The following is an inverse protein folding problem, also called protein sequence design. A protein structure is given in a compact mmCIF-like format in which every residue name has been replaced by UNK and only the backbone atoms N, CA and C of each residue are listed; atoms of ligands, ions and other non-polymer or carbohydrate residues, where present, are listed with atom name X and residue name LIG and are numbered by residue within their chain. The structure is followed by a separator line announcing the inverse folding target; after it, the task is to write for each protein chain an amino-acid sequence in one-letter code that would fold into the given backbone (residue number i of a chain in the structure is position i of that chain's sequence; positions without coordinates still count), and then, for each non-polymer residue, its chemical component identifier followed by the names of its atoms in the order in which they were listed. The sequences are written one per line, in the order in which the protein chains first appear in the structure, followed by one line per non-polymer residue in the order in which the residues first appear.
data_IF_568930803622
#
_entry.id   IF_568930803622
#
_cell.length_a   1.000
_cell.length_b   1.000
_cell.length_c   1.000
_cell.angle_alpha   90.00
_cell.angle_beta   90.00
_cell.angle_gamma   90.00
#
_symmetry.space_group_name_H-M   'P 1'
#
loop_
_entity.id
_entity.type
_entity.pdbx_description
1 polymer ?
#
# COMPACT_ATOMS: atom_id res chain seq x y z
N UNK A 1 -23.87 -11.71 16.79
CA UNK A 1 -23.29 -11.13 16.09
C UNK A 1 -24.25 -10.21 15.19
N UNK A 2 -23.31 -9.17 15.01
CA UNK A 2 -24.54 -7.90 14.62
C UNK A 2 -24.88 -7.92 13.24
N UNK A 3 -26.07 -7.48 13.25
CA UNK A 3 -26.75 -8.29 11.62
C UNK A 3 -27.49 -7.07 10.87
N UNK A 4 -27.89 -6.61 9.29
CA UNK A 4 -27.68 -5.61 8.85
C UNK A 4 -29.36 -5.16 9.18
N UNK A 5 -30.20 -6.17 9.77
CA UNK A 5 -31.36 -5.58 11.04
C UNK A 5 -31.10 -4.65 11.90
N UNK A 6 -29.90 -4.74 12.45
CA UNK A 6 -29.97 -3.35 13.58
C UNK A 6 -29.70 -1.98 12.99
N UNK A 7 -29.19 -2.31 11.49
CA UNK A 7 -28.89 -0.62 11.32
C UNK A 7 -30.33 -0.27 10.74
N UNK A 8 -31.08 -1.43 10.33
CA UNK A 8 -32.49 -1.06 9.45
C UNK A 8 -33.39 -0.25 10.50
N UNK A 9 -33.17 -1.19 11.85
CA UNK A 9 -34.24 -0.39 13.03
C UNK A 9 -33.50 0.83 13.53
N UNK A 10 -32.53 1.01 13.59
CA UNK A 10 -31.94 2.22 14.05
C UNK A 10 -31.88 3.39 13.35
N UNK A 11 -31.71 3.60 12.29
CA UNK A 11 -31.41 4.27 10.79
C UNK A 11 -31.86 3.61 9.66
N UNK A 12 -32.82 3.75 8.99
CA UNK A 12 -33.77 3.31 7.83
C UNK A 12 -33.21 3.90 6.87
N UNK A 13 -32.62 5.40 6.86
CA UNK A 13 -31.98 6.09 5.74
C UNK A 13 -30.75 5.18 5.18
N UNK A 14 -29.81 5.36 6.21
CA UNK A 14 -28.50 4.62 6.04
C UNK A 14 -28.83 2.98 5.64
N UNK A 15 -29.47 2.66 6.19
CA UNK A 15 -29.78 0.74 5.17
C UNK A 15 -30.54 0.72 3.89
N UNK A 16 -31.07 2.03 3.59
CA UNK A 16 -31.79 1.90 2.20
C UNK A 16 -30.75 2.45 1.49
N UNK A 17 -30.26 2.92 1.36
CA UNK A 17 -28.80 3.91 1.14
C UNK A 17 -27.81 2.49 0.58
N UNK A 18 -27.71 1.34 1.88
CA UNK A 18 -26.71 0.44 1.99
C UNK A 18 -27.33 -0.60 0.48
N UNK A 19 -28.85 -0.75 1.19
CA UNK A 19 -29.39 -1.58 -0.03
C UNK A 19 -28.85 -1.35 -1.51
N UNK A 20 -29.71 -0.04 -1.84
CA UNK A 20 -29.38 0.50 -3.63
C UNK A 20 -27.52 0.33 -3.58
N UNK A 21 -26.69 0.62 -2.96
CA UNK A 21 -25.27 -0.08 -3.26
C UNK A 21 -25.47 -1.28 -3.32
N UNK A 22 -26.10 -2.05 -3.00
CA UNK A 22 -25.81 -3.24 -3.07
C UNK A 22 -26.54 -3.95 -4.60
N UNK A 23 -27.56 -3.14 -5.04
CA UNK A 23 -28.55 -3.55 -5.96
C UNK A 23 -27.27 -2.83 -7.19
N UNK A 24 -27.05 -1.32 -7.19
CA UNK A 24 -26.00 -1.13 -8.00
C UNK A 24 -24.95 -1.64 -8.35
N UNK A 25 -23.47 -2.71 -7.39
CA UNK A 25 -23.01 -3.64 -7.60
C UNK A 25 -23.36 -5.04 -7.83
N UNK A 26 -24.55 -5.21 -7.71
CA UNK A 26 -25.40 -6.54 -8.52
C UNK A 26 -25.67 -6.42 -10.00
N UNK A 27 -25.48 -5.19 -10.23
CA UNK A 27 -26.75 -4.90 -11.44
C UNK A 27 -25.68 -4.09 -12.69
N UNK A 28 -24.32 -3.83 -12.24
CA UNK A 28 -23.51 -3.38 -13.31
C UNK A 28 -21.86 -3.91 -13.36
N UNK A 29 -21.59 -3.23 -14.40
CA UNK A 29 -20.31 -4.03 -14.44
C UNK A 29 -19.50 -3.08 -13.88
N UNK A 30 -18.43 -3.27 -12.65
CA UNK A 30 -17.78 -2.30 -12.39
C UNK A 30 -15.92 -2.37 -13.20
N UNK A 31 -16.00 -0.80 -13.69
CA UNK A 31 -14.48 -0.61 -14.77
C UNK A 31 -13.58 -0.12 -13.96
N UNK A 32 -13.61 0.33 -12.36
CA UNK A 32 -12.30 0.98 -11.68
C UNK A 32 -11.60 -0.22 -11.19
N UNK A 33 -10.60 0.23 -11.88
CA UNK A 33 -9.89 -1.00 -11.36
C UNK A 33 -9.15 -1.29 -9.88
N UNK A 34 -9.54 -0.41 -9.46
CA UNK A 34 -8.90 -0.30 -7.75
C UNK A 34 -10.23 -0.67 -6.97
N UNK A 35 -11.44 -1.50 -7.62
CA UNK A 35 -12.63 -1.61 -6.89
C UNK A 35 -12.42 -3.58 -7.36
N UNK A 36 -13.18 -3.87 -5.97
CA UNK A 36 -13.31 -5.37 -5.32
C UNK A 36 -14.28 -5.88 -4.72
N UNK A 37 -14.82 -6.92 -4.73
CA UNK A 37 -15.59 -7.74 -3.89
C UNK A 37 -14.81 -8.44 -3.06
N UNK A 38 -14.84 -7.86 -1.72
CA UNK A 38 -14.98 -8.53 -0.76
C UNK A 38 -15.89 -9.64 -0.04
N UNK A 39 -14.93 -10.70 0.65
CA UNK A 39 -15.52 -12.31 1.21
C UNK A 39 -16.73 -11.33 2.38
N UNK A 40 -17.94 -12.00 2.13
CA UNK A 40 -18.55 -12.00 3.65
C UNK A 40 -17.72 -11.72 5.17
N UNK A 41 -16.70 -12.69 4.98
CA UNK A 41 -16.16 -13.34 5.95
C UNK A 41 -15.12 -11.73 6.89
N UNK A 42 -14.75 -11.25 5.39
CA UNK A 42 -13.71 -9.60 5.56
C UNK A 42 -15.09 -9.09 5.92
N UNK A 43 -16.14 -8.65 5.60
CA UNK A 43 -16.66 -7.58 6.21
C UNK A 43 -17.68 -7.72 7.86
N UNK A 44 -17.90 -9.40 7.74
CA UNK A 44 -18.26 -9.45 9.40
C UNK A 44 -16.62 -9.12 10.25
N UNK A 45 -15.51 -9.66 9.50
CA UNK A 45 -14.33 -8.99 10.89
C UNK A 45 -14.64 -7.53 11.01
N UNK A 46 -14.59 -6.94 10.20
CA UNK A 46 -14.19 -5.19 9.72
C UNK A 46 -15.41 -4.95 10.86
N UNK A 47 -17.09 -5.12 10.88
CA UNK A 47 -17.39 -4.59 12.06
C UNK A 47 -17.77 -6.04 13.38
N UNK A 48 -16.59 -6.34 13.40
CA UNK A 48 -16.13 -7.00 14.97
C UNK A 48 -16.19 -6.09 16.68
N UNK A 49 -16.49 -6.84 17.32
CA UNK A 49 -16.08 -6.06 18.42
C UNK A 49 -14.82 -5.53 18.77
N UNK A 50 -13.97 -6.00 17.44
CA UNK A 50 -12.41 -5.81 17.73
C UNK A 50 -12.24 -4.11 17.75
N UNK A 51 -13.75 -3.48 16.76
CA UNK A 51 -14.00 -1.85 16.43
C UNK A 51 -13.44 -0.78 17.33
N UNK A 52 -14.28 -1.46 18.83
CA UNK A 52 -14.32 -0.98 20.36
C UNK A 52 -12.90 -0.67 20.89
N UNK A 53 -11.99 -1.71 20.09
CA UNK A 53 -10.35 -1.91 21.15
C UNK A 53 -9.29 -0.69 21.04
N UNK A 54 -9.09 0.27 21.76
CA UNK A 54 -8.09 1.53 21.45
C UNK A 54 -6.67 0.32 21.42
N UNK A 55 -5.26 0.33 20.60
CA UNK A 55 -4.66 -0.49 20.54
C UNK A 55 -3.41 0.30 19.64
N UNK A 56 -3.03 1.35 20.75
CA UNK A 56 -1.65 2.11 20.48
C UNK A 56 -0.52 1.12 20.39
N UNK A 57 0.34 1.19 19.94
CA UNK A 57 1.63 0.85 19.72
C UNK A 57 1.88 -1.04 19.11
N UNK A 58 2.96 -1.70 19.58
CA UNK A 58 2.66 -3.37 18.21
C UNK A 58 2.63 -4.09 19.39
N UNK A 59 2.30 -5.21 19.09
CA UNK A 59 2.05 -6.47 19.32
C UNK A 59 2.83 -6.92 21.07
N UNK A 60 2.64 -6.99 22.02
CA UNK A 60 3.65 -7.22 23.50
C UNK A 60 4.16 -5.97 24.13
N UNK A 61 3.84 -4.79 23.16
CA UNK A 61 3.97 -3.34 23.37
C UNK A 61 3.55 -2.52 23.51
N UNK A 62 2.42 -2.57 23.04
CA UNK A 62 1.14 -1.75 23.98
C UNK A 62 1.28 -0.56 24.81
N UNK A 63 0.41 0.63 24.26
CA UNK A 63 0.16 1.91 25.83
C UNK A 63 -0.93 1.24 26.79
N UNK A 64 -1.81 0.58 26.14
CA UNK A 64 -2.79 0.44 27.05
C UNK A 64 -3.22 -1.29 27.34
N UNK A 65 -3.55 -2.13 28.01
CA UNK A 65 -4.25 -2.94 29.07
C UNK A 65 -5.01 -3.50 27.85
N UNK A 66 -5.62 -4.75 28.18
CA UNK A 66 -6.83 -5.46 27.55
C UNK A 66 -6.27 -5.50 25.69
N UNK A 67 -5.07 -5.64 25.17
CA UNK A 67 -4.51 -6.26 23.86
C UNK A 67 -4.29 -7.22 23.33
N UNK A 68 -4.46 -8.31 23.99
CA UNK A 68 -3.89 -9.75 23.98
C UNK A 68 -4.66 -10.65 22.85
N UNK A 69 -5.90 -9.98 22.68
CA UNK A 69 -6.88 -10.59 21.47
C UNK A 69 -6.67 -9.96 20.35
N UNK A 70 -6.25 -8.43 19.80
CA UNK A 70 -5.82 -7.58 19.46
C UNK A 70 -4.53 -7.94 18.05
N UNK A 71 -3.35 -8.15 19.87
CA UNK A 71 -2.35 -8.69 19.33
C UNK A 71 -2.21 -9.89 18.65
N UNK A 72 -3.19 -10.95 18.97
CA UNK A 72 -3.00 -11.92 18.06
C UNK A 72 -3.76 -11.90 16.31
N UNK A 73 -4.38 -10.97 16.36
CA UNK A 73 -5.12 -10.70 15.07
C UNK A 73 -4.06 -10.34 14.13
N UNK A 74 -3.62 -9.08 15.00
CA UNK A 74 -2.45 -8.15 13.90
C UNK A 74 -1.05 -9.47 14.02
N UNK A 75 -0.59 -10.06 14.88
CA UNK A 75 0.57 -11.28 14.28
C UNK A 75 0.29 -11.90 13.26
N UNK A 76 -1.32 -12.59 13.54
CA UNK A 76 -1.33 -13.32 12.18
C UNK A 76 -1.85 -12.67 11.06
N UNK A 77 -1.93 -11.28 11.39
CA UNK A 77 -2.17 -10.49 10.07
C UNK A 77 -0.69 -10.19 9.42
N UNK A 78 0.36 -10.24 9.99
CA UNK A 78 2.10 -9.77 9.84
C UNK A 78 2.42 -11.36 9.12
N UNK A 79 2.18 -12.41 10.05
CA UNK A 79 2.68 -13.57 9.59
C UNK A 79 1.73 -14.23 8.29
N UNK A 80 0.61 -13.83 8.00
CA UNK A 80 0.14 -14.16 6.82
C UNK A 80 1.00 -13.11 5.79
N UNK A 81 0.79 -12.03 6.11
CA UNK A 81 1.60 -11.41 4.64
C UNK A 81 3.14 -11.43 4.22
N UNK A 82 3.94 -11.83 5.50
CA UNK A 82 5.36 -12.64 4.91
C UNK A 82 5.26 -13.99 4.56
N UNK A 83 4.14 -14.83 4.74
CA UNK A 83 4.13 -16.18 4.19
C UNK A 83 3.66 -15.73 2.49
N UNK A 84 2.54 -15.08 2.37
CA UNK A 84 2.05 -14.73 1.24
C UNK A 84 2.86 -14.51 0.18
N UNK A 85 3.38 -13.49 0.43
CA UNK A 85 4.80 -12.55 -0.19
C UNK A 85 6.10 -13.16 0.04
N UNK A 86 6.45 -13.82 0.63
CA UNK A 86 7.83 -14.17 0.79
C UNK A 86 8.84 -12.85 1.10
N UNK A 87 8.43 -12.25 2.11
CA UNK A 87 8.98 -10.91 2.85
C UNK A 87 9.22 -11.30 4.91
N UNK A 88 10.33 -10.97 4.77
CA UNK A 88 10.68 -11.37 6.52
C UNK A 88 10.19 -10.37 7.05
N UNK A 89 9.52 -8.98 6.80
CA UNK A 89 8.92 -8.07 7.72
C UNK A 89 7.83 -7.59 7.21
N UNK A 90 6.82 -7.11 7.96
CA UNK A 90 5.32 -7.04 7.53
C UNK A 90 5.14 -6.27 8.61
N UNK A 91 4.38 -4.42 8.16
CA UNK A 91 3.90 -3.70 9.17
C UNK A 91 2.28 -3.74 8.41
N UNK A 92 1.58 -4.12 9.35
CA UNK A 92 0.00 -4.01 8.97
C UNK A 92 -0.79 -2.87 9.45
N UNK A 93 -0.41 -1.95 9.98
CA UNK A 93 -0.77 -0.65 10.79
C UNK A 93 -1.22 0.67 9.88
N UNK A 94 -0.60 0.48 8.52
CA UNK A 94 -1.21 1.60 8.17
C UNK A 94 -2.99 1.91 7.67
N UNK A 95 -3.49 2.73 7.66
CA UNK A 95 -4.78 2.45 7.17
C UNK A 95 -5.03 2.61 5.56
N UNK A 96 -4.16 2.85 5.15
CA UNK A 96 -4.17 3.33 3.59
C UNK A 96 -2.96 3.37 2.47
N UNK A 97 -2.81 2.78 1.53
CA UNK A 97 -1.48 3.08 0.88
C UNK A 97 -1.04 4.40 0.70
N UNK A 98 -1.78 5.46 1.02
CA UNK A 98 -1.02 6.75 0.96
C UNK A 98 -0.23 6.80 2.26
N UNK A 99 -0.85 6.47 3.07
CA UNK A 99 -0.35 6.38 5.19
C UNK A 99 0.95 5.65 4.56
N UNK A 100 1.05 4.25 4.19
CA UNK A 100 2.40 3.47 3.88
C UNK A 100 3.06 4.18 3.21
N UNK A 101 3.07 4.43 2.07
CA UNK A 101 3.73 5.42 1.06
C UNK A 101 5.07 6.62 1.88
N UNK A 102 3.62 7.13 2.58
CA UNK A 102 4.00 8.62 3.34
C UNK A 102 4.84 8.05 4.65
N UNK A 103 4.93 7.05 5.37
CA UNK A 103 5.67 6.68 6.10
C UNK A 103 6.95 5.96 5.64
N UNK A 104 6.83 5.31 4.71
CA UNK A 104 8.75 4.80 3.51
C UNK A 104 9.13 6.28 3.50
N UNK A 105 8.09 7.28 2.96
CA UNK A 105 9.70 8.24 2.50
C UNK A 105 9.58 9.29 3.91
N UNK A 106 9.16 8.99 4.45
CA UNK A 106 9.42 9.86 5.93
C UNK A 106 10.73 8.82 6.94
N UNK A 107 10.61 8.05 6.86
CA UNK A 107 11.76 6.56 7.43
C UNK A 107 12.58 6.63 6.48
N UNK A 108 12.91 7.02 4.84
CA UNK A 108 14.02 6.69 3.84
C UNK A 108 14.43 8.14 3.68
N UNK A 109 13.74 9.43 4.10
CA UNK A 109 13.83 10.89 2.81
C UNK A 109 13.86 11.62 4.13
N UNK A 110 14.40 13.07 3.55
CA UNK A 110 14.14 14.20 4.61
C UNK A 110 13.56 15.21 3.19
N UNK A 111 12.66 15.94 4.16
CA UNK A 111 12.14 16.91 3.42
C UNK A 111 12.98 17.79 2.25
N UNK A 112 12.29 17.54 0.92
CA UNK A 112 13.66 18.29 -0.38
C UNK A 112 14.61 17.49 -0.72
N UNK A 113 14.64 15.92 -0.24
CA UNK A 113 15.28 15.32 -1.10
C UNK A 113 14.56 14.78 -2.94
N UNK A 114 15.41 14.57 -3.27
CA UNK A 114 14.96 14.20 -4.65
C UNK A 114 14.26 12.60 -4.69
N UNK A 115 13.24 12.26 -5.27
CA UNK A 115 12.21 11.18 -5.79
C UNK A 115 11.95 11.22 -7.09
N UNK A 116 12.28 9.94 -7.60
CA UNK A 116 11.72 9.70 -8.62
C UNK A 116 10.59 8.99 -9.13
N UNK A 117 9.48 8.88 -9.53
CA UNK A 117 8.12 8.09 -9.65
C UNK A 117 7.32 8.80 -11.14
N UNK A 118 6.55 7.46 -11.23
CA UNK A 118 5.95 7.16 -13.01
C UNK A 118 4.90 8.63 -12.59
N UNK A 119 5.11 9.54 -13.62
CA UNK A 119 4.32 10.48 -14.50
C UNK A 119 2.76 10.09 -14.03
N UNK A 120 1.98 10.87 -13.68
CA UNK A 120 0.40 10.83 -13.14
C UNK A 120 -0.22 10.51 -14.59
N UNK A 121 0.04 11.38 -15.69
CA UNK A 121 -0.52 10.86 -16.96
C UNK A 121 -0.22 10.05 -17.79
N UNK A 122 0.88 9.18 -17.37
CA UNK A 122 0.98 7.92 -17.02
C UNK A 122 1.05 6.88 -17.02
N UNK A 123 -0.08 6.83 -15.22
CA UNK A 123 -0.66 6.11 -15.26
C UNK A 123 0.10 5.90 -13.57
N UNK A 124 0.66 7.11 -13.31
CA UNK A 124 1.57 7.03 -12.01
C UNK A 124 0.18 7.26 -10.72
N UNK A 125 0.27 7.25 -9.62
CA UNK A 125 -0.43 7.39 -8.69
C UNK A 125 -0.05 8.53 -7.94
N UNK A 126 -0.70 9.40 -6.95
CA UNK A 126 -0.66 10.71 -6.64
C UNK A 126 0.02 10.52 -5.51
N UNK A 127 0.35 9.31 -4.92
CA UNK A 127 1.47 9.69 -3.46
C UNK A 127 2.78 9.41 -4.35
N UNK A 128 2.85 9.39 -5.73
CA UNK A 128 4.18 9.08 -6.03
C UNK A 128 4.86 10.03 -6.65
N UNK A 129 4.54 11.84 -6.04
CA UNK A 129 4.73 12.66 -6.45
C UNK A 129 3.84 13.83 -6.82
N UNK A 130 2.95 13.69 -7.25
CA UNK A 130 1.72 14.57 -7.77
C UNK A 130 2.02 15.81 -7.28
N UNK A 131 1.96 16.67 -7.63
CA UNK A 131 1.71 18.41 -6.99
C UNK A 131 1.12 18.69 -6.20
N UNK A 132 -0.13 18.01 -6.21
CA UNK A 132 -1.17 18.28 -5.05
C UNK A 132 -1.29 17.45 -3.94
N UNK A 133 -0.58 16.55 -4.11
CA UNK A 133 -0.28 15.27 -2.94
C UNK A 133 1.01 15.74 -2.44
N UNK A 134 1.02 15.27 -0.50
CA UNK A 134 1.66 16.13 0.21
C UNK A 134 3.42 15.63 -0.27
N UNK A 135 3.69 13.99 -1.24
CA UNK A 135 4.70 13.70 -1.57
C UNK A 135 5.41 14.57 -2.47
N UNK A 136 4.86 15.09 -3.42
CA UNK A 136 5.00 16.46 -4.55
C UNK A 136 5.24 17.77 -3.60
N UNK A 137 4.82 18.09 -2.07
CA UNK A 137 4.84 19.28 -1.83
C UNK A 137 5.92 19.48 -0.66
N UNK A 138 6.53 18.50 -0.26
CA UNK A 138 7.66 17.86 0.50
C UNK A 138 8.88 17.40 -0.16
N UNK A 139 8.91 17.22 -1.09
CA UNK A 139 9.98 16.25 -1.96
C UNK A 139 10.06 16.64 -3.54
N UNK A 140 11.53 16.98 -3.83
CA UNK A 140 11.89 17.02 -4.96
C UNK A 140 11.43 16.41 -5.98
N UNK A 141 10.20 16.51 -6.80
CA UNK A 141 10.07 15.62 -7.99
C UNK A 141 10.49 15.46 -8.98
N UNK A 142 11.00 14.39 -9.81
CA UNK A 142 11.42 13.95 -10.98
C UNK A 142 10.33 12.53 -11.96
N UNK A 143 9.96 12.75 -12.96
CA UNK A 143 9.50 11.97 -13.53
C UNK A 143 9.43 11.23 -14.54
N UNK A 144 9.07 9.51 -14.77
CA UNK A 144 9.62 8.78 -15.64
C UNK A 144 8.37 8.81 -16.02
N UNK A 145 8.40 7.83 -17.24
CA UNK A 145 6.89 7.77 -18.37
C UNK A 145 7.29 6.24 -18.83
N UNK A 146 6.22 6.49 -20.00
CA UNK A 146 6.02 5.21 -21.07
C UNK A 146 6.06 5.87 -22.42
N UNK A 147 6.90 5.32 -23.42
CA UNK A 147 7.09 5.49 -24.68
C UNK A 147 5.69 5.47 -25.37
N UNK A 148 5.78 6.02 -27.07
CA UNK A 148 5.13 6.14 -27.74
C UNK A 148 4.12 4.89 -28.47
N UNK A 149 4.22 3.42 -27.00
CA UNK A 149 3.95 2.18 -27.18
C UNK A 149 3.07 2.06 -26.19
N UNK A 150 3.04 2.87 -24.97
CA UNK A 150 2.51 2.53 -23.96
C UNK A 150 3.20 1.36 -22.66
N UNK A 151 4.71 1.75 -22.91
CA UNK A 151 5.58 0.89 -22.50
C UNK A 151 6.22 1.58 -21.66
N UNK A 152 6.86 1.26 -20.11
CA UNK A 152 7.90 1.71 -19.37
C UNK A 152 9.19 1.77 -20.17
N UNK A 153 9.93 2.95 -20.21
CA UNK A 153 11.19 2.90 -21.36
C UNK A 153 12.21 2.71 -20.40
N UNK A 154 12.75 1.78 -20.19
CA UNK A 154 13.79 1.46 -18.96
C UNK A 154 15.07 2.29 -19.18
N UNK A 155 15.59 2.23 -20.81
CA UNK A 155 16.73 3.01 -20.90
C UNK A 155 16.24 4.69 -20.52
N UNK A 156 15.47 5.33 -20.69
CA UNK A 156 14.96 6.76 -20.49
C UNK A 156 15.05 6.68 -19.01
N UNK A 157 14.54 5.75 -18.02
CA UNK A 157 14.55 5.63 -16.27
C UNK A 157 15.73 5.74 -16.14
N UNK A 158 16.40 5.07 -16.53
CA UNK A 158 17.80 4.93 -16.40
C UNK A 158 18.91 6.16 -16.54
N UNK A 159 18.65 7.03 -17.70
CA UNK A 159 19.17 8.12 -18.52
C UNK A 159 18.86 9.36 -17.20
N UNK A 160 17.27 9.16 -17.00
CA UNK A 160 16.68 10.33 -16.13
C UNK A 160 17.49 9.91 -14.60
N UNK A 161 17.32 8.72 -13.99
CA UNK A 161 18.35 8.42 -12.26
C UNK A 161 19.30 8.71 -12.61
N UNK A 162 20.43 8.63 -13.51
CA UNK A 162 21.43 8.63 -13.50
C UNK A 162 21.94 10.40 -13.72
N UNK A 163 21.33 10.89 -14.44
CA UNK A 163 21.71 12.87 -14.56
C UNK A 163 20.80 12.91 -13.02
N UNK A 164 19.81 12.59 -12.10
CA UNK A 164 19.21 13.64 -11.28
C UNK A 164 19.27 13.09 -10.10
N UNK A 165 19.79 11.78 -10.30
CA UNK A 165 20.83 11.11 -8.62
C UNK A 165 19.25 11.49 -7.58
N UNK A 166 18.04 10.76 -7.64
CA UNK A 166 17.52 10.36 -6.52
C UNK A 166 17.52 10.02 -5.76
N UNK A 167 17.07 10.36 -4.51
CA UNK A 167 17.40 9.15 -3.34
C UNK A 167 16.52 8.04 -3.31
N UNK A 168 15.16 8.25 -3.91
CA UNK A 168 14.35 7.22 -4.00
C UNK A 168 13.81 7.18 -5.44
N UNK A 169 13.53 5.77 -5.70
CA UNK A 169 13.00 5.63 -7.56
C UNK A 169 12.03 4.93 -6.82
N UNK A 170 10.54 5.26 -6.86
CA UNK A 170 9.39 4.83 -7.09
C UNK A 170 9.12 3.97 -8.13
N UNK A 171 8.67 2.76 -7.87
CA UNK A 171 8.34 1.66 -9.23
C UNK A 171 6.85 1.53 -8.71
N UNK A 172 5.62 1.34 -9.81
CA UNK A 172 4.28 0.57 -9.37
C UNK A 172 3.76 1.85 -10.47
N UNK A 173 2.39 1.57 -10.36
CA UNK A 173 1.35 2.43 -11.04
C UNK A 173 -0.21 1.82 -10.81
N UNK A 174 -1.08 2.99 -10.92
CA UNK A 174 -2.40 2.56 -10.82
C UNK A 174 -3.03 2.42 -12.18
N UNK A 175 -2.67 2.58 -12.98
CA UNK A 175 -3.11 2.65 -14.58
C UNK A 175 -2.35 2.18 -15.76
N UNK A 176 -1.26 1.28 -15.41
CA UNK A 176 -0.43 0.61 -16.41
C UNK A 176 -0.51 -0.98 -16.43
N UNK A 177 -1.35 -1.51 -17.72
CA UNK A 177 -1.46 -2.82 -18.16
C UNK A 177 -0.44 -3.87 -18.11
N UNK A 178 0.55 -3.43 -18.47
CA UNK A 178 2.05 -4.82 -19.00
C UNK A 178 2.60 -5.00 -17.35
N UNK A 179 3.36 -5.43 -17.51
CA UNK A 179 4.38 -6.42 -16.64
C UNK A 179 5.37 -5.37 -16.09
N UNK A 180 5.79 -5.31 -14.50
CA UNK A 180 6.75 -4.01 -14.68
C UNK A 180 7.97 -5.17 -14.16
N UNK A 181 9.23 -4.78 -14.51
CA UNK A 181 10.54 -5.28 -14.63
C UNK A 181 11.16 -4.50 -13.50
N UNK A 182 10.78 -5.12 -11.96
CA UNK A 182 11.43 -4.45 -11.09
C UNK A 182 13.18 -4.91 -10.83
N UNK A 183 13.81 -5.70 -11.68
CA UNK A 183 15.28 -6.16 -11.56
C UNK A 183 15.72 -5.11 -12.15
N UNK A 184 15.23 -4.73 -13.45
CA UNK A 184 15.71 -3.46 -14.35
C UNK A 184 15.38 -2.34 -13.27
N UNK A 185 14.62 -2.12 -12.76
CA UNK A 185 14.52 -0.65 -11.86
C UNK A 185 14.98 -0.96 -10.68
N UNK A 186 15.80 -2.47 -9.85
CA UNK A 186 16.52 -2.42 -8.94
C UNK A 186 18.07 -2.06 -9.51
N UNK A 187 18.40 -2.46 -11.04
CA UNK A 187 19.85 -2.36 -11.44
C UNK A 187 19.99 -0.95 -11.73
N UNK A 188 18.97 -0.25 -11.93
CA UNK A 188 19.07 1.21 -12.47
C UNK A 188 18.97 1.79 -11.00
N UNK A 189 18.55 1.86 -10.28
CA UNK A 189 18.65 2.36 -9.01
C UNK A 189 20.02 2.09 -8.04
N UNK A 190 20.53 0.81 -8.26
CA UNK A 190 22.06 0.66 -7.75
C UNK A 190 22.93 1.35 -8.53
N UNK A 191 22.52 1.60 -9.53
CA UNK A 191 23.70 2.55 -10.67
C UNK A 191 23.55 3.73 -10.29
N UNK A 192 22.33 4.23 -10.35
CA UNK A 192 22.35 5.97 -9.53
C UNK A 192 22.31 6.08 -8.19
N UNK A 193 22.85 5.05 -7.30
CA UNK A 193 22.97 5.48 -5.69
C UNK A 193 21.40 5.16 -4.74
N UNK A 194 20.81 5.14 -5.78
CA UNK A 194 19.07 5.53 -4.93
C UNK A 194 19.07 4.17 -4.65
N UNK A 195 17.33 4.74 -3.53
CA UNK A 195 16.99 3.32 -3.23
C UNK A 195 15.63 2.72 -4.09
N UNK A 196 15.34 1.80 -3.84
CA UNK A 196 13.78 0.99 -4.92
C UNK A 196 12.99 1.00 -3.54
N UNK A 197 11.83 1.47 -3.95
CA UNK A 197 10.46 1.17 -3.14
C UNK A 197 9.37 0.88 -4.44
N UNK A 198 8.62 0.21 -4.36
CA UNK A 198 7.85 -0.60 -4.82
C UNK A 198 6.41 -0.14 -4.21
N UNK A 199 5.43 0.29 -5.33
CA UNK A 199 4.18 0.22 -4.61
C UNK A 199 3.20 -0.99 -5.98
N UNK A 200 2.94 -1.98 -5.13
CA UNK A 200 2.20 -3.10 -5.89
C UNK A 200 0.93 -2.88 -5.85
N UNK A 201 0.49 -1.85 -4.92
CA UNK A 201 -1.06 -2.04 -4.47
C UNK A 201 -2.51 -2.37 -6.03
N UNK A 202 -1.99 -1.79 -6.63
CA UNK A 202 -2.79 -2.07 -8.30
C UNK A 202 -2.69 -3.77 -8.75
N UNK A 203 -1.44 -4.44 -8.18
CA UNK A 203 -1.11 -5.85 -8.88
C UNK A 203 -0.40 -6.55 -7.39
N UNK A 204 -1.01 -6.36 -6.00
CA UNK A 204 -0.73 -7.09 -4.99
C UNK A 204 -1.45 -8.98 -5.14
N UNK A 205 -2.82 -8.65 -5.74
CA UNK A 205 -3.13 -10.07 -5.76
C UNK A 205 -2.68 -10.85 -6.95
N UNK A 206 -2.00 -10.56 -8.09
CA UNK A 206 -1.61 -10.87 -9.40
C UNK A 206 -0.07 -11.62 -8.88
N UNK A 207 0.27 -10.75 -7.82
CA UNK A 207 1.11 -11.02 -7.48
C UNK A 207 1.33 -11.69 -6.19
N UNK A 208 0.55 -12.15 -5.60
CA UNK A 208 0.06 -13.22 -4.97
C UNK A 208 -0.02 -14.74 -5.33
N UNK A 209 -0.71 -14.35 -6.53
CA UNK A 209 -1.13 -15.65 -7.24
C UNK A 209 -0.14 -15.92 -8.43
N UNK A 210 1.14 -15.84 -8.27
CA UNK A 210 2.07 -15.89 -9.20
C UNK A 210 2.30 -14.94 -10.59
N UNK A 211 1.04 -14.33 -11.41
CA UNK A 211 0.38 -14.47 -12.32
C UNK A 211 1.90 -12.75 -12.36
N UNK A 212 2.19 -12.40 -12.02
CA UNK A 212 2.52 -11.00 -12.14
C UNK A 212 4.03 -11.05 -10.86
N UNK A 213 5.52 -10.67 -11.58
CA UNK A 213 6.35 -10.83 -10.99
C UNK A 213 6.25 -10.04 -9.52
N UNK A 214 7.35 -10.94 -8.72
CA UNK A 214 7.51 -10.05 -7.52
C UNK A 214 7.96 -8.82 -7.06
N UNK A 215 7.65 -7.99 -6.51
CA UNK A 215 9.35 -6.60 -6.13
C UNK A 215 9.87 -7.24 -5.15
N UNK A 216 9.22 -8.07 -3.78
CA UNK A 216 10.14 -8.60 -2.93
C UNK A 216 11.50 -8.71 -3.23
N UNK A 217 11.65 -9.64 -4.03
CA UNK A 217 13.80 -9.55 -4.36
C UNK A 217 14.20 -8.66 -4.79
N UNK A 218 13.85 -7.58 -5.31
CA UNK A 218 14.59 -6.38 -5.71
C UNK A 218 14.20 -5.28 -5.31
N UNK A 219 12.70 -5.14 -4.38
CA UNK A 219 12.91 -3.67 -4.06
C UNK A 219 13.68 -3.65 -2.16
N UNK A 220 13.58 -2.48 -2.06
CA UNK A 220 14.32 -2.38 -0.30
C UNK A 220 12.78 -1.93 0.17
N UNK A 221 11.89 -1.59 -0.19
CA UNK A 221 10.72 -1.68 0.58
C UNK A 221 9.81 -1.72 -0.53
N UNK A 222 8.83 -2.58 -0.19
CA UNK A 222 7.45 -2.89 -0.97
C UNK A 222 5.89 -2.23 -0.24
N UNK A 223 5.28 -1.72 -0.83
CA UNK A 223 3.78 -1.28 -0.37
C UNK A 223 3.14 -1.70 -1.06
N UNK A 224 1.68 -1.61 -0.04
CA UNK A 224 0.38 -2.41 -0.62
C UNK A 224 -0.66 -1.46 -0.06
N UNK A 225 -1.83 -1.64 -1.01
CA UNK A 225 -3.09 -1.43 0.07
C UNK A 225 -3.70 -3.16 0.28
N UNK A 226 -4.94 -3.19 1.07
CA UNK A 226 -5.37 -4.83 1.04
C UNK A 226 -6.48 -4.62 0.51
N UNK A 227 -7.46 -3.47 -0.12
CA UNK A 227 -8.28 -3.43 -0.42
C UNK A 227 -8.63 -3.16 -2.04
N UNK A 228 -7.84 -3.53 -2.77
CA UNK A 228 -7.98 -3.72 -4.58
C UNK A 228 -7.93 -5.04 -5.00
N UNK A 229 -7.01 -5.18 -5.87
CA UNK A 229 -6.47 -6.81 -6.10
C UNK A 229 -6.70 -8.00 -5.01
N UNK A 230 -6.10 -7.44 -3.94
CA UNK A 230 -5.94 -8.51 -2.75
C UNK A 230 -7.20 -8.61 -2.01
N UNK A 231 -8.77 -7.91 -2.73
CA UNK A 231 -9.95 -8.62 -1.94
C UNK A 231 -9.66 -8.20 -0.48
N UNK A 232 -9.31 -7.84 0.30
CA UNK A 232 -9.20 -7.53 1.81
C UNK A 232 -9.87 -6.21 2.15
N UNK A 233 -9.46 -5.89 3.69
CA UNK A 233 -10.50 -4.97 4.20
C UNK A 233 -9.96 -3.52 3.88
N UNK A 234 -10.48 -2.41 4.14
CA UNK A 234 -9.30 -0.52 3.62
C UNK A 234 -8.13 -1.17 4.60
N UNK A 235 -7.05 -0.74 3.97
CA UNK A 235 -5.44 -0.94 4.71
C UNK A 235 -4.84 -0.79 3.65
N UNK A 236 -3.17 -0.71 4.42
CA UNK A 236 -2.13 -0.65 3.55
C UNK A 236 -0.94 -1.58 4.39
N UNK A 237 -0.17 -1.74 4.13
CA UNK A 237 0.91 -2.54 4.06
C UNK A 237 2.58 -2.12 3.58
N UNK A 238 3.43 -2.34 4.62
CA UNK A 238 5.13 -2.10 4.34
C UNK A 238 5.79 -3.45 4.52
N UNK A 239 6.22 -4.20 3.32
CA UNK A 239 6.54 -5.29 3.30
C UNK A 239 8.25 -5.11 2.92
N UNK A 240 9.19 -5.89 3.48
CA UNK A 240 10.63 -5.91 3.08
C UNK A 240 11.38 -6.81 3.90
N UNK A 241 12.54 -6.90 3.84
CA UNK A 241 13.68 -8.04 4.19
C UNK A 241 13.61 -7.20 5.95
N UNK A 242 14.53 -8.01 6.35
CA UNK A 242 15.05 -7.68 8.32
C UNK A 242 15.95 -6.42 7.97
N UNK A 243 16.79 -6.48 7.43
CA UNK A 243 17.90 -5.35 7.28
C UNK A 243 16.96 -4.06 6.78
N UNK A 244 16.61 -4.33 5.78
CA UNK A 244 15.92 -2.16 5.68
C UNK A 244 14.48 -2.46 6.77
N UNK A 245 14.25 -3.12 7.10
CA UNK A 245 13.15 -3.07 8.16
C UNK A 245 14.09 -2.26 9.97
N UNK A 246 14.89 -2.84 10.03
CA UNK A 246 16.50 -2.44 11.32
C UNK A 246 16.86 -0.85 10.79
N UNK A 247 17.04 -1.13 9.31
CA UNK A 247 17.78 0.13 9.07
C UNK A 247 16.50 1.62 9.08
N UNK A 248 15.51 1.30 8.58
CA UNK A 248 14.65 2.39 8.51
C UNK A 248 13.75 2.68 9.63
N UNK A 249 13.49 1.49 9.95
CA UNK A 249 12.31 1.79 11.41
C UNK A 249 11.24 1.90 10.98
N UNK A 250 10.16 1.66 10.18
CA UNK A 250 9.15 1.76 9.66
C UNK A 250 8.46 1.51 10.57
N UNK A 251 8.16 0.89 11.53
CA UNK A 251 7.05 0.96 12.43
C UNK A 251 6.96 2.21 13.40
N UNK A 252 8.47 2.92 13.64
CA UNK A 252 8.24 4.11 14.47
C UNK A 252 7.60 5.18 13.38
N UNK A 253 7.91 5.20 12.25
CA UNK A 253 7.33 6.04 10.99
C UNK A 253 5.96 5.33 10.56
N UNK A 254 5.05 4.38 11.34
CA UNK A 254 3.71 4.08 11.33
C UNK A 254 3.19 4.49 12.49
N UNK A 255 3.48 4.35 13.80
CA UNK A 255 3.30 4.45 14.97
C UNK A 255 4.20 5.35 15.68
N UNK A 256 4.09 6.82 16.38
CA UNK A 256 3.01 7.18 16.93
C UNK A 256 1.88 7.95 15.97
N UNK A 257 1.93 7.27 14.74
CA UNK A 257 1.16 8.48 14.18
C UNK A 257 -0.45 8.04 13.78
N UNK A 258 -0.76 6.61 14.78
CA UNK A 258 -1.89 5.97 14.13
C UNK A 258 -2.94 5.97 15.53
N UNK A 259 -3.82 6.34 16.34
CA UNK A 259 -4.19 6.05 16.86
C UNK A 259 -5.13 4.78 16.88
N UNK A 260 -5.64 4.05 16.22
CA UNK A 260 -6.12 3.09 15.93
C UNK A 260 -6.40 2.00 15.80
N UNK A 261 -6.52 0.54 15.75
CA UNK A 261 -5.84 -0.54 14.97
C UNK A 261 -7.21 -1.10 14.66
N UNK A 262 -7.49 -1.48 13.24
CA UNK A 262 -8.57 -1.76 12.65
C UNK A 262 -8.42 -2.84 11.75
#
# INVERSE_FOLDING_TARGET
MYTFDEIEKTDSEIADAIKAEMERQNSHIELIASENWVSKAVMAAMGSPLTNKYAEGYPGKRYYGGCQCVDVVENLARDRAKELFGCEYANVQPHSGAQANLAVFFAMLEPGDKVMGMNLDHGGHLTHGSPVNISGKYFNIVSYGVNEKGVIDYDNVREIALRERPKLIVAGASAYARTIDFKKFREIADEAGAYLMVDMAHIAGLVAAGLHPSPIPYAHVTTTTTHKTLRGPRGGMILCNQEAADKFNFNKAVFPDRKSVV
#
